data_IF_528183182897
#
_entry.id   IF_528183182897
#
_cell.length_a   1.000
_cell.length_b   1.000
_cell.length_c   1.000
_cell.angle_alpha   90.00
_cell.angle_beta   90.00
_cell.angle_gamma   90.00
#
_symmetry.space_group_name_H-M   'P 1'
#
loop_
_entity.id
_entity.type
_entity.pdbx_description
1 polymer ?
#
# COMPACT_ATOMS: atom_id res chain seq x y z
N UNK A 1 -17.21 4.33 0.00
CA UNK A 1 -15.97 4.71 -0.47
C UNK A 1 -14.89 4.09 1.03
N UNK A 2 -14.33 3.08 0.17
CA UNK A 2 -13.19 2.29 1.28
C UNK A 2 -12.12 3.77 1.78
N UNK A 3 -11.81 3.02 3.24
CA UNK A 3 -10.81 3.68 3.78
C UNK A 3 -9.30 3.87 3.49
N UNK A 4 -8.67 4.24 3.32
CA UNK A 4 -7.31 4.20 3.40
C UNK A 4 -7.19 4.21 4.86
N UNK A 5 -6.17 3.24 5.45
CA UNK A 5 -6.18 2.75 6.53
C UNK A 5 -5.83 3.79 7.42
N UNK A 6 -6.24 3.80 8.70
CA UNK A 6 -6.17 5.41 9.47
C UNK A 6 -5.19 5.71 9.66
N UNK A 7 -4.10 4.85 9.63
CA UNK A 7 -2.63 5.18 10.39
C UNK A 7 -1.72 5.97 8.87
N UNK A 8 -2.45 5.28 7.79
CA UNK A 8 -1.66 5.73 6.46
C UNK A 8 -2.01 7.46 5.92
N UNK A 9 -3.27 8.02 5.99
CA UNK A 9 -3.90 8.88 6.27
C UNK A 9 -2.93 10.08 7.43
N UNK A 10 -2.54 9.74 8.65
CA UNK A 10 -1.92 10.39 9.63
C UNK A 10 -0.23 10.85 9.03
N UNK A 11 0.05 9.44 8.60
CA UNK A 11 1.51 9.26 8.25
C UNK A 11 1.54 10.23 6.52
N UNK A 12 0.24 10.14 5.51
CA UNK A 12 0.57 11.26 4.90
C UNK A 12 0.79 12.67 4.70
N UNK A 13 -0.23 13.15 5.61
CA UNK A 13 -0.11 14.53 6.04
C UNK A 13 1.08 14.82 7.09
N UNK A 14 1.63 14.43 8.02
CA UNK A 14 2.74 14.21 8.74
C UNK A 14 4.09 14.56 7.62
N UNK A 15 4.46 13.67 6.55
CA UNK A 15 5.44 13.41 5.26
C UNK A 15 4.95 14.57 4.51
N UNK A 16 3.83 14.80 4.13
CA UNK A 16 3.57 15.74 3.14
C UNK A 16 2.65 16.92 3.47
N UNK A 17 2.20 17.31 4.62
CA UNK A 17 1.22 17.96 4.71
C UNK A 17 1.75 19.52 4.43
N UNK A 18 2.96 19.76 5.39
CA UNK A 18 3.98 21.22 5.27
C UNK A 18 3.26 21.56 4.05
N UNK A 19 3.99 20.90 2.71
CA UNK A 19 4.02 21.19 1.12
C UNK A 19 2.38 22.04 1.04
N UNK A 20 1.33 21.46 1.63
CA UNK A 20 -0.25 21.50 1.62
C UNK A 20 -1.00 22.56 2.01
N UNK A 21 0.04 23.50 3.01
CA UNK A 21 -0.48 24.48 4.16
C UNK A 21 -1.09 23.93 5.40
N UNK A 22 -0.65 22.41 5.54
CA UNK A 22 -1.30 21.55 6.83
C UNK A 22 0.47 21.51 7.78
N UNK A 23 1.20 22.76 7.68
CA UNK A 23 2.21 22.40 8.67
C UNK A 23 2.12 22.33 10.24
N UNK A 24 0.96 23.00 10.63
CA UNK A 24 0.64 22.63 12.03
C UNK A 24 0.49 21.05 12.08
N UNK A 25 -1.06 20.79 11.77
CA UNK A 25 -1.04 19.61 11.58
C UNK A 25 0.08 18.48 11.26
N UNK A 26 0.60 18.75 10.36
CA UNK A 26 1.82 17.79 10.41
C UNK A 26 2.79 18.13 11.64
N UNK A 27 3.32 19.15 12.24
CA UNK A 27 4.06 18.61 13.66
C UNK A 27 3.70 17.97 14.33
N UNK A 28 2.23 17.82 14.97
CA UNK A 28 1.76 17.46 16.21
C UNK A 28 1.52 15.84 15.58
N UNK A 29 1.92 15.42 14.75
CA UNK A 29 1.79 13.68 14.40
C UNK A 29 3.43 13.44 14.93
N UNK A 30 3.26 12.47 15.58
CA UNK A 30 4.72 11.60 15.83
C UNK A 30 4.70 10.45 14.86
N UNK A 31 6.11 10.01 15.21
CA UNK A 31 6.72 8.97 14.09
C UNK A 31 5.68 7.89 13.98
N UNK A 32 5.30 7.48 14.84
CA UNK A 32 4.82 5.96 14.34
C UNK A 32 2.84 6.36 13.81
N UNK A 33 2.76 7.72 13.76
CA UNK A 33 1.21 7.81 13.31
C UNK A 33 0.13 8.81 14.78
N UNK A 34 0.93 8.55 15.90
CA UNK A 34 0.26 9.21 17.03
C UNK A 34 -0.31 10.43 16.86
N UNK A 35 -1.22 11.04 17.56
CA UNK A 35 -1.62 11.96 17.87
C UNK A 35 -2.05 11.96 19.09
N UNK A 36 -1.63 12.95 20.36
CA UNK A 36 -1.41 13.03 22.30
C UNK A 36 -3.07 13.27 22.28
N UNK A 37 -3.60 14.73 21.66
CA UNK A 37 -4.81 14.85 21.63
C UNK A 37 -5.68 14.67 20.79
N UNK A 38 -6.96 13.97 21.38
CA UNK A 38 -7.50 13.05 20.67
C UNK A 38 -8.80 14.00 19.65
N UNK A 39 -9.11 14.69 20.11
CA UNK A 39 -9.43 16.06 19.27
C UNK A 39 -9.23 16.59 18.35
N UNK A 40 -7.52 16.91 18.56
CA UNK A 40 -7.05 17.31 17.11
C UNK A 40 -6.63 16.12 16.23
N UNK A 41 -6.55 14.74 17.02
CA UNK A 41 -6.76 14.04 16.05
C UNK A 41 -7.67 13.61 15.03
N UNK A 42 -8.69 14.02 15.65
CA UNK A 42 -10.06 13.80 14.96
C UNK A 42 -9.95 15.02 13.83
N UNK A 43 -9.65 16.37 14.15
CA UNK A 43 -9.80 17.25 13.29
C UNK A 43 -8.43 16.92 11.67
N UNK A 44 -7.54 16.16 12.32
CA UNK A 44 -6.70 16.06 11.11
C UNK A 44 -7.14 14.78 10.74
N UNK A 45 -7.95 13.48 11.07
CA UNK A 45 -8.83 12.77 10.33
C UNK A 45 -9.76 13.38 9.30
N UNK A 46 -10.80 14.39 9.89
CA UNK A 46 -11.45 14.63 9.03
C UNK A 46 -10.92 15.73 7.77
N UNK A 47 -9.72 15.84 7.63
CA UNK A 47 -9.08 16.89 6.30
C UNK A 47 -9.32 15.42 5.16
N UNK A 48 -9.55 14.34 5.01
CA UNK A 48 -9.94 13.72 4.15
C UNK A 48 -10.91 13.93 3.60
N UNK A 49 -12.06 14.40 4.35
CA UNK A 49 -13.12 14.94 3.27
C UNK A 49 -13.16 16.02 2.74
N UNK A 50 -12.26 17.02 2.70
CA UNK A 50 -11.67 17.78 1.86
C UNK A 50 -10.86 17.17 0.39
N UNK A 51 -11.72 16.92 -0.51
CA UNK A 51 -11.44 16.22 -1.83
C UNK A 51 -9.96 16.89 -2.35
N UNK A 52 -9.29 17.79 -1.95
CA UNK A 52 -8.13 18.64 -2.86
C UNK A 52 -7.25 17.98 -1.79
N UNK A 53 -7.35 18.06 -0.61
CA UNK A 53 -6.69 17.36 0.39
C UNK A 53 -6.09 16.08 -0.20
N UNK A 54 -7.06 15.57 0.46
CA UNK A 54 -7.37 13.88 0.40
C UNK A 54 -6.41 13.27 -0.93
N UNK A 55 -6.86 14.53 -2.54
CA UNK A 55 -6.12 14.02 -3.44
C UNK A 55 -4.76 14.18 -3.67
N UNK A 56 -4.20 15.57 -3.23
CA UNK A 56 -2.80 15.92 -3.12
C UNK A 56 -2.47 14.46 -2.05
N UNK A 57 -2.63 14.30 -0.60
CA UNK A 57 -1.88 13.51 0.17
C UNK A 57 -2.24 11.93 -0.42
N UNK A 58 -2.57 11.45 -1.21
CA UNK A 58 -2.95 10.18 -2.24
C UNK A 58 -1.94 10.22 -3.09
N UNK A 59 -1.81 11.12 -3.97
CA UNK A 59 -0.77 11.75 -5.24
C UNK A 59 0.91 11.27 -4.07
N UNK A 60 0.96 12.13 -3.25
CA UNK A 60 2.44 12.13 -2.55
C UNK A 60 2.95 10.73 -2.09
N UNK A 61 1.76 10.01 -1.70
CA UNK A 61 2.44 8.96 -0.69
C UNK A 61 2.30 8.01 -2.10
N UNK A 62 1.45 8.02 -3.07
CA UNK A 62 1.67 7.63 -4.44
C UNK A 62 3.28 7.48 -5.24
N UNK A 63 4.19 8.81 -5.40
CA UNK A 63 5.14 9.30 -5.69
C UNK A 63 5.91 8.47 -4.63
N UNK A 64 5.77 9.05 -3.61
CA UNK A 64 7.01 7.76 -2.84
C UNK A 64 7.16 6.69 -3.03
N UNK A 65 5.79 5.72 -2.85
CA UNK A 65 5.86 4.29 -2.97
C UNK A 65 6.05 3.81 -4.17
N UNK A 66 5.55 4.52 -5.44
CA UNK A 66 6.51 4.01 -6.67
C UNK A 66 7.69 4.11 -6.98
N UNK A 67 8.19 5.68 -6.28
CA UNK A 67 10.05 5.88 -6.48
C UNK A 67 10.19 4.95 -5.69
N UNK A 68 10.15 4.51 -4.29
CA UNK A 68 11.05 3.45 -3.81
C UNK A 68 10.63 1.87 -4.71
N UNK A 69 9.81 1.70 -4.76
CA UNK A 69 9.36 0.52 -5.78
C UNK A 69 10.69 0.59 -6.62
N UNK A 70 10.75 1.60 -7.45
CA UNK A 70 11.43 2.00 -8.80
C UNK A 70 12.97 2.31 -8.55
N UNK A 71 13.35 2.32 -7.42
CA UNK A 71 14.75 2.24 -6.63
C UNK A 71 14.62 0.54 -5.66
N UNK A 72 14.09 -0.50 -5.79
CA UNK A 72 14.64 -1.35 -5.53
C UNK A 72 13.89 -2.61 -5.63
N UNK A 73 13.53 -2.45 -6.94
CA UNK A 73 13.20 -3.81 -7.75
C UNK A 73 14.11 -3.67 -9.59
N UNK A 74 14.86 -4.42 -9.77
CA UNK A 74 15.26 -4.92 -10.79
C UNK A 74 14.89 -4.78 -12.37
N UNK A 75 13.61 -4.39 -12.00
CA UNK A 75 12.40 -4.03 -13.11
C UNK A 75 11.77 -3.33 -12.90
N UNK A 76 10.73 -2.66 -13.56
CA UNK A 76 9.99 -1.52 -13.54
C UNK A 76 8.69 -2.36 -12.55
N UNK A 77 8.14 -1.75 -12.13
CA UNK A 77 6.77 -1.67 -11.27
C UNK A 77 5.77 -2.11 -11.75
N UNK A 78 5.12 -2.84 -11.41
CA UNK A 78 3.27 -3.37 -12.07
C UNK A 78 2.96 -2.55 -11.06
N UNK A 79 1.29 -2.75 -12.03
CA UNK A 79 -0.13 -2.41 -11.17
C UNK A 79 -0.05 -3.63 -10.21
N UNK A 80 0.79 -4.99 -10.25
CA UNK A 80 0.39 -5.47 -8.71
C UNK A 80 1.63 -5.28 -7.54
N UNK A 81 2.85 -4.47 -8.44
CA UNK A 81 3.84 -4.03 -6.92
C UNK A 81 3.17 -2.60 -6.21
N UNK A 82 2.41 -1.97 -7.15
CA UNK A 82 1.37 -0.53 -6.47
C UNK A 82 0.81 -0.94 -5.89
N UNK A 83 -0.28 -2.20 -5.81
CA UNK A 83 -1.59 -2.44 -5.22
C UNK A 83 -0.69 -2.99 -4.04
N UNK A 84 0.12 -3.83 -4.17
CA UNK A 84 0.81 -4.33 -3.11
C UNK A 84 1.08 -3.60 -2.02
N UNK A 85 1.84 -2.05 -2.56
CA UNK A 85 2.29 -1.24 -1.91
C UNK A 85 1.29 -0.54 -1.06
N UNK A 86 0.32 -0.09 -1.67
CA UNK A 86 -1.22 0.12 -0.88
C UNK A 86 -1.67 -0.33 -0.20
N UNK A 87 -1.21 -1.94 -0.01
CA UNK A 87 -1.81 -2.42 1.39
C UNK A 87 -0.85 -3.26 2.10
N UNK A 88 0.58 -3.26 1.65
CA UNK A 88 1.32 -4.00 3.09
C UNK A 88 2.11 -2.48 2.86
N UNK A 89 2.56 -1.32 2.73
CA UNK A 89 3.08 -0.34 2.60
C UNK A 89 4.44 -0.88 1.08
N UNK A 90 5.38 0.29 0.77
CA UNK A 90 6.12 0.15 -0.17
C UNK A 90 7.18 -1.10 -0.29
N UNK A 91 7.81 -0.62 1.10
CA UNK A 91 8.85 -1.91 1.62
C UNK A 91 8.65 -3.25 1.67
N UNK A 92 7.28 -3.66 2.50
CA UNK A 92 6.97 -5.07 2.19
C UNK A 92 6.67 -5.29 0.69
N UNK A 93 6.06 -4.75 -0.09
CA UNK A 93 5.76 -4.74 -1.36
C UNK A 93 7.22 -4.96 -2.30
N UNK A 94 8.03 -4.14 -2.21
CA UNK A 94 9.50 -4.68 -2.70
C UNK A 94 9.84 -5.63 -2.03
N UNK A 95 9.78 -5.88 -1.07
CA UNK A 95 10.63 -7.17 -0.67
C UNK A 95 9.45 -8.32 -0.98
N UNK A 96 8.10 -8.47 -1.55
CA UNK A 96 7.14 -9.41 -1.76
C UNK A 96 7.63 -9.59 -3.23
N UNK A 97 7.61 -8.74 -3.62
CA UNK A 97 8.26 -8.83 -5.50
C UNK A 97 9.49 -9.12 -5.56
N UNK A 98 10.46 -8.77 -4.74
CA UNK A 98 11.73 -9.65 -5.23
C UNK A 98 11.71 -10.76 -4.73
N UNK A 99 10.85 -11.46 -3.40
CA UNK A 99 10.53 -12.93 -2.66
C UNK A 99 9.95 -13.55 -3.93
N UNK A 100 9.11 -13.22 -4.60
CA UNK A 100 8.45 -13.68 -6.05
C UNK A 100 9.18 -14.20 -7.11
N UNK A 101 10.29 -13.52 -7.02
CA UNK A 101 11.30 -14.23 -8.15
C UNK A 101 12.32 -15.10 -7.24
N UNK A 102 12.87 -14.82 -6.15
CA UNK A 102 13.72 -15.05 -5.62
C UNK A 102 13.09 -16.71 -5.26
N UNK A 103 12.00 -16.67 -4.58
CA UNK A 103 11.89 -17.59 -3.69
C UNK A 103 9.88 -17.95 -3.74
N UNK A 104 9.44 -18.29 -5.38
CA UNK A 104 7.86 -17.84 -5.69
C UNK A 104 7.17 -19.24 -4.24
N UNK A 105 7.97 -20.50 -4.16
CA UNK A 105 7.08 -21.71 -3.45
C UNK A 105 7.53 -21.08 -1.55
N UNK A 106 8.10 -19.83 -1.28
CA UNK A 106 7.94 -20.16 0.31
C UNK A 106 7.18 -19.93 0.88
N UNK A 107 6.53 -20.31 1.73
CA UNK A 107 5.70 -20.21 3.10
C UNK A 107 5.15 -18.16 3.27
N UNK A 108 4.44 -17.72 2.37
CA UNK A 108 4.63 -16.35 2.68
C UNK A 108 4.02 -15.69 4.34
N UNK A 109 3.35 -16.48 5.11
CA UNK A 109 2.91 -16.27 5.97
C UNK A 109 4.42 -16.30 7.51
N UNK A 110 5.31 -17.06 6.91
CA UNK A 110 6.46 -16.98 7.93
C UNK A 110 7.38 -15.69 7.25
N UNK A 111 7.32 -15.46 6.37
CA UNK A 111 8.12 -13.80 5.93
C UNK A 111 7.59 -12.54 6.15
N UNK A 112 5.95 -12.83 6.37
CA UNK A 112 5.54 -11.59 6.92
C UNK A 112 4.45 -11.98 7.72
N UNK A 113 4.52 -12.36 8.63
CA UNK A 113 4.15 -12.19 10.15
C UNK A 113 2.88 -11.63 10.95
N UNK A 114 3.50 -10.09 10.54
CA UNK A 114 2.47 -9.41 10.75
C UNK A 114 2.13 -8.61 10.44
N UNK A 115 1.33 -9.12 8.29
CA UNK A 115 0.71 -8.63 7.82
C UNK A 115 -0.40 -9.48 7.45
N UNK A 116 0.36 -11.27 7.65
CA UNK A 116 -0.52 -12.36 7.93
C UNK A 116 -1.47 -12.34 8.91
N UNK A 117 -0.93 -11.95 10.05
CA UNK A 117 -2.13 -11.95 10.91
C UNK A 117 -3.58 -10.75 11.02
N UNK A 118 -2.66 -10.25 10.31
CA UNK A 118 -3.67 -9.01 10.24
C UNK A 118 -4.74 -9.23 8.71
N UNK A 119 -3.82 -9.83 7.49
CA UNK A 119 -4.80 -10.63 6.36
C UNK A 119 -5.10 -11.83 6.00
N UNK A 120 -5.36 -12.40 7.11
CA UNK A 120 -5.56 -14.16 6.69
C UNK A 120 -6.18 -14.79 5.18
N UNK A 121 -6.89 -13.86 5.30
CA UNK A 121 -7.63 -14.12 3.53
C UNK A 121 -6.72 -13.76 2.56
N UNK A 122 -5.62 -13.31 2.83
CA UNK A 122 -4.36 -12.92 1.39
C UNK A 122 -3.27 -13.95 1.97
N UNK A 123 -3.32 -14.48 2.92
CA UNK A 123 -1.89 -15.13 3.25
C UNK A 123 -2.19 -16.23 3.40
N UNK A 124 -3.56 -16.55 3.69
CA UNK A 124 -4.03 -18.34 4.08
C UNK A 124 -4.86 -18.95 2.71
N UNK A 125 -4.91 -20.05 2.50
CA UNK A 125 -6.13 -20.76 1.72
C UNK A 125 -6.97 -21.76 2.81
N UNK A 126 -7.78 -22.59 2.28
CA UNK A 126 -8.31 -23.53 2.77
C UNK A 126 -7.84 -24.85 1.92
N UNK A 127 -7.11 -25.66 2.12
CA UNK A 127 -6.86 -27.06 1.17
C UNK A 127 -7.63 -27.94 2.74
N UNK A 128 -8.86 -28.43 1.58
CA UNK A 128 -9.71 -29.41 2.31
C UNK A 128 -9.87 -28.80 3.89
N UNK A 129 -10.09 -29.27 5.01
CA UNK A 129 -10.33 -29.08 6.00
C UNK A 129 -8.99 -28.10 6.87
N UNK A 130 -8.20 -27.91 6.08
CA UNK A 130 -7.09 -27.22 6.96
C UNK A 130 -6.73 -26.05 6.53
N UNK A 131 -6.53 -24.97 7.03
CA UNK A 131 -6.08 -23.53 6.90
C UNK A 131 -4.54 -24.16 6.61
N UNK A 132 -3.88 -23.61 5.64
CA UNK A 132 -2.46 -23.47 4.89
C UNK A 132 -2.08 -21.98 4.26
N UNK A 133 -0.68 -21.56 4.28
CA UNK A 133 -0.09 -20.54 4.41
C UNK A 133 -0.37 -20.46 2.35
N UNK A 134 -0.61 -19.77 2.13
CA UNK A 134 -0.19 -19.40 0.65
C UNK A 134 1.53 -19.63 0.37
N UNK A 135 1.76 -19.79 -0.55
CA UNK A 135 3.28 -19.26 -0.86
C UNK A 135 3.57 -18.07 -1.23
N UNK A 136 4.94 -17.88 -1.76
CA UNK A 136 5.14 -16.08 -1.91
C UNK A 136 4.10 -15.84 -3.15
N UNK A 137 4.09 -16.69 -4.30
CA UNK A 137 3.70 -15.81 -5.53
C UNK A 137 2.12 -16.61 -4.92
N UNK A 138 1.54 -17.39 -4.61
CA UNK A 138 0.53 -17.11 -4.29
C UNK A 138 -0.34 -16.12 -3.57
N UNK A 139 0.51 -15.62 -2.82
CA UNK A 139 0.44 -13.89 -2.23
C UNK A 139 0.04 -13.14 -3.35
N UNK A 140 1.72 -12.33 -4.32
CA UNK A 140 1.58 -12.09 -5.44
C UNK A 140 0.07 -12.09 -6.11
N UNK A 141 0.04 -13.57 -6.89
CA UNK A 141 -1.09 -13.44 -7.81
C UNK A 141 -2.37 -12.84 -7.13
N UNK A 142 -2.54 -13.59 -5.49
CA UNK A 142 -3.61 -13.17 -4.81
C UNK A 142 -3.93 -11.46 -4.83
N UNK A 143 -3.31 -10.17 -4.73
CA UNK A 143 -2.80 -9.19 -4.88
C UNK A 143 -2.78 -8.44 -6.41
N UNK A 144 -2.48 -9.15 -6.91
CA UNK A 144 -2.98 -9.22 -8.69
C UNK A 144 -4.31 -9.25 -9.35
N UNK A 145 -5.15 -10.40 -8.45
CA UNK A 145 -6.50 -9.81 -8.93
C UNK A 145 -7.19 -8.77 -9.05
N UNK A 146 -7.96 -8.29 -9.62
CA UNK A 146 -8.90 -6.99 -9.47
C UNK A 146 -9.84 -7.22 -8.47
N UNK A 147 -9.61 -6.86 -7.32
CA UNK A 147 -10.52 -6.54 -6.02
C UNK A 147 -11.70 -5.15 -6.21
N UNK A 148 -11.00 -4.09 -6.73
CA UNK A 148 -11.67 -2.79 -6.95
C UNK A 148 -11.89 -2.33 -8.13
N UNK A 149 -12.90 -1.33 -8.31
CA UNK A 149 -12.80 -0.27 -9.35
C UNK A 149 -11.76 0.97 -9.34
N UNK A 150 -11.93 1.03 -7.73
CA UNK A 150 -10.38 2.00 -7.02
C UNK A 150 -9.09 2.01 -7.77
N UNK A 151 -8.54 0.63 -7.48
CA UNK A 151 -7.10 0.27 -8.34
C UNK A 151 -7.01 0.65 -9.56
N UNK A 152 -7.92 0.02 -10.69
CA UNK A 152 -7.76 1.24 -11.86
C UNK A 152 -7.77 2.41 -11.73
N UNK A 153 -8.44 3.23 -11.10
CA UNK A 153 -8.46 4.29 -10.76
C UNK A 153 -7.11 5.03 -10.21
N UNK A 154 -6.30 4.62 -8.88
CA UNK A 154 -4.88 4.31 -8.80
C UNK A 154 -4.06 4.21 -9.55
N UNK A 155 -4.27 3.40 -10.55
CA UNK A 155 -2.79 2.69 -11.44
C UNK A 155 -3.24 3.39 -13.03
N UNK A 156 -4.42 4.15 -13.12
CA UNK A 156 -4.74 4.88 -14.39
C UNK A 156 -3.84 6.31 -13.59
N UNK A 157 -3.83 6.91 -12.34
CA UNK A 157 -3.55 8.50 -12.27
C UNK A 157 -1.97 8.11 -12.07
N UNK A 158 -1.27 6.77 -11.35
CA UNK A 158 -0.44 6.09 -11.59
C UNK A 158 0.97 6.17 -12.89
N UNK A 159 -0.05 5.68 -13.83
CA UNK A 159 0.47 5.45 -15.23
C UNK A 159 0.77 6.98 -15.59
N UNK A 160 0.09 7.96 -15.47
CA UNK A 160 -0.27 9.35 -16.03
C UNK A 160 0.61 10.06 -15.13
N UNK A 161 0.74 9.64 -13.99
CA UNK A 161 2.30 10.27 -13.11
C UNK A 161 3.67 10.09 -13.55
N UNK A 162 3.78 8.26 -14.05
CA UNK A 162 5.26 7.97 -14.24
C UNK A 162 5.27 7.51 -15.21
N UNK A 163 4.01 7.43 -16.19
CA UNK A 163 4.80 6.82 -17.83
C UNK A 163 4.79 5.37 -18.08
N UNK A 164 5.64 4.86 -17.31
CA UNK A 164 6.51 3.77 -16.99
C UNK A 164 5.71 2.50 -16.62
N UNK A 165 4.32 2.46 -15.95
CA UNK A 165 4.43 1.03 -15.47
C UNK A 165 3.97 -0.17 -16.23
N UNK A 166 4.29 -1.62 -16.42
CA UNK A 166 3.64 -2.41 -16.87
C UNK A 166 2.35 -3.09 -16.07
N UNK A 167 1.62 -3.31 -17.64
CA UNK A 167 0.07 -3.78 -16.62
C UNK A 167 0.60 -5.31 -16.01
N UNK A 168 -0.22 -5.49 -15.09
CA UNK A 168 -0.40 -7.03 -13.90
C UNK A 168 -0.10 -8.17 -14.81
N UNK A 169 0.85 -8.71 -14.58
CA UNK A 169 0.81 -10.10 -15.57
C UNK A 169 -0.06 -10.89 -15.75
N UNK A 170 -1.13 -11.62 -16.52
CA UNK A 170 -2.29 -12.01 -16.91
C UNK A 170 -2.21 -13.44 -15.64
N UNK A 171 -3.11 -13.89 -15.21
CA UNK A 171 -3.03 -15.15 -14.51
C UNK A 171 -3.18 -16.17 -15.72
N UNK A 172 -2.37 -16.54 -16.45
CA UNK A 172 -2.48 -17.92 -16.79
C UNK A 172 -2.71 -19.33 -15.49
#
# INVERSE_FOLDING_TARGET
MPTIPWNTQLTAVREFGARHGLTREAAIIGPTGEVEDSARRACILNLRKNPDIAAAMAAEMLRRDAGYLKANLERNATDTDLYAAHFLGARKAAKLAALAQAKPGAPAARLFPRAARANRSIFYQKKGRKLKSRTVQGVYNRLALPYAPEVDQVARKARDIFGDLKPAPSSG
#
